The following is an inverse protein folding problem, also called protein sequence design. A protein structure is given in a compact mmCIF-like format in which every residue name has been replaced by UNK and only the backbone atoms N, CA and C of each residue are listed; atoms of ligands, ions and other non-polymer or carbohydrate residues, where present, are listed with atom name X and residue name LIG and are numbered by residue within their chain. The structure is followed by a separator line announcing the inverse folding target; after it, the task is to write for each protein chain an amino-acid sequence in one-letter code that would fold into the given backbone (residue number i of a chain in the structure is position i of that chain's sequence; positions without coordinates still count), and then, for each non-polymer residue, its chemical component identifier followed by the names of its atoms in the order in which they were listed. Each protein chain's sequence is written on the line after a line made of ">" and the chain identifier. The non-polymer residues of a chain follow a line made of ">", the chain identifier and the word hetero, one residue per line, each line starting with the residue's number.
data_IF_751629950877
#
_entry.id   IF_751629950877
#
_cell.length_a   1.000
_cell.length_b   1.000
_cell.length_c   1.000
_cell.angle_alpha   90.00
_cell.angle_beta   90.00
_cell.angle_gamma   90.00
#
_symmetry.space_group_name_H-M   'P 1'
#
loop_
_entity.id
_entity.type
_entity.pdbx_description
1 polymer ?
#
# COMPACT_ATOMS: atom_id res chain seq x y z
N UNK A 1 -11.68 47.22 11.64
CA UNK A 1 -10.61 47.21 13.07
C UNK A 1 -11.34 45.99 13.62
N UNK A 2 -11.57 44.68 12.94
CA UNK A 2 -11.97 43.59 13.76
C UNK A 2 -10.80 41.92 13.77
N UNK A 3 -10.91 41.58 14.87
CA UNK A 3 -10.02 40.40 14.71
C UNK A 3 -10.05 39.39 13.81
N UNK A 4 -11.49 39.33 12.81
CA UNK A 4 -11.59 38.29 11.77
C UNK A 4 -11.39 38.44 10.57
N UNK A 5 -10.20 39.48 10.29
CA UNK A 5 -9.63 40.07 9.23
C UNK A 5 -8.96 38.51 8.32
N UNK A 6 -9.67 38.27 6.87
CA UNK A 6 -8.85 37.41 6.33
C UNK A 6 -7.20 37.55 6.09
N UNK A 7 -6.63 38.66 6.32
CA UNK A 7 -5.03 38.83 6.50
C UNK A 7 -4.80 38.43 7.96
N UNK A 8 -5.46 38.07 8.93
CA UNK A 8 -4.80 37.78 9.82
C UNK A 8 -4.68 36.28 10.11
N UNK A 9 -5.65 35.50 9.47
CA UNK A 9 -5.72 34.11 8.77
C UNK A 9 -4.42 33.86 8.27
N UNK A 10 -4.04 34.37 7.04
CA UNK A 10 -2.70 34.43 6.27
C UNK A 10 -1.31 34.64 6.58
N UNK A 11 -1.76 35.48 7.90
CA UNK A 11 -0.65 35.67 8.64
C UNK A 11 0.15 34.46 9.72
N UNK A 12 -0.92 34.11 10.01
CA UNK A 12 -1.18 32.57 11.18
C UNK A 12 -0.66 31.63 10.33
N UNK A 13 -1.23 31.09 9.22
CA UNK A 13 -1.20 30.12 8.05
C UNK A 13 0.65 30.45 7.94
N UNK A 14 1.26 31.23 7.89
CA UNK A 14 2.44 31.58 7.20
C UNK A 14 2.91 31.16 8.45
N UNK A 15 2.98 31.79 9.87
CA UNK A 15 4.00 31.30 11.51
C UNK A 15 4.12 29.44 11.55
N UNK A 16 2.79 29.43 11.09
CA UNK A 16 2.72 27.83 11.57
C UNK A 16 3.71 27.18 10.19
N UNK A 17 3.33 27.27 9.17
CA UNK A 17 4.14 26.42 8.05
C UNK A 17 6.04 27.13 8.39
N UNK A 18 6.25 28.48 8.67
CA UNK A 18 8.07 28.66 9.47
C UNK A 18 7.86 27.59 10.66
N UNK A 19 7.27 27.69 11.42
CA UNK A 19 7.52 27.00 12.77
C UNK A 19 7.36 24.65 12.32
N UNK A 20 6.83 24.65 11.69
CA UNK A 20 6.48 23.53 11.12
C UNK A 20 7.20 22.92 10.09
N UNK A 21 7.93 24.12 9.22
CA UNK A 21 8.69 23.90 8.57
C UNK A 21 7.93 22.84 7.09
N UNK A 22 8.09 23.47 5.75
CA UNK A 22 7.50 22.99 4.77
C UNK A 22 7.97 21.31 4.45
N UNK A 23 8.97 20.99 5.01
CA UNK A 23 9.00 19.56 4.95
C UNK A 23 8.50 18.64 5.81
N UNK A 24 7.70 18.64 7.24
CA UNK A 24 6.55 17.95 7.65
C UNK A 24 5.21 18.53 7.21
N UNK A 25 5.02 19.78 6.97
CA UNK A 25 3.75 19.89 5.97
C UNK A 25 3.87 19.04 5.08
N UNK A 26 4.54 18.90 3.94
CA UNK A 26 4.35 18.22 2.52
C UNK A 26 4.28 16.86 3.19
N UNK A 27 4.91 15.96 3.62
CA UNK A 27 4.80 14.45 4.44
C UNK A 27 3.10 14.47 5.11
N UNK A 28 3.09 14.71 5.95
CA UNK A 28 1.83 15.16 6.39
C UNK A 28 0.46 15.67 5.93
N UNK A 29 0.81 16.65 4.75
CA UNK A 29 -0.17 16.92 3.71
C UNK A 29 -0.58 15.87 2.85
N UNK A 30 0.63 15.36 2.46
CA UNK A 30 0.29 14.29 1.05
C UNK A 30 -0.20 13.44 1.52
N UNK A 31 -0.48 12.56 3.33
CA UNK A 31 -0.72 11.46 3.62
C UNK A 31 -2.28 12.26 3.62
N UNK A 32 -2.85 12.87 4.28
CA UNK A 32 -3.75 13.63 4.64
C UNK A 32 -4.69 14.34 2.95
N UNK A 33 -4.29 14.64 2.42
CA UNK A 33 -4.52 15.44 1.10
C UNK A 33 -4.67 14.56 0.17
N UNK A 34 -4.08 12.96 0.30
CA UNK A 34 -4.65 11.80 -1.07
C UNK A 34 -6.46 11.28 -0.07
N UNK A 35 -5.98 11.17 1.31
CA UNK A 35 -7.11 10.75 1.99
C UNK A 35 -8.87 11.81 1.75
N UNK A 36 -8.46 12.91 1.88
CA UNK A 36 -9.37 14.18 1.50
C UNK A 36 -9.77 14.13 -0.37
N UNK A 37 -8.55 14.18 -1.01
CA UNK A 37 -8.43 13.84 -2.61
C UNK A 37 -9.41 12.82 -3.03
N UNK A 38 -10.08 11.50 -2.59
CA UNK A 38 -10.63 10.35 -2.65
C UNK A 38 -11.94 10.91 -2.39
N UNK A 39 -12.39 11.59 -1.18
CA UNK A 39 -13.85 12.03 -0.76
C UNK A 39 -14.25 13.45 -1.86
N UNK A 40 -13.07 13.99 -1.92
CA UNK A 40 -13.64 15.14 -3.06
C UNK A 40 -13.90 14.45 -4.54
N UNK A 41 -13.12 13.58 -5.20
CA UNK A 41 -13.77 12.70 -6.20
C UNK A 41 -15.05 12.47 -6.42
N UNK A 42 -15.41 11.30 -5.12
CA UNK A 42 -16.00 10.92 -4.74
C UNK A 42 -17.64 11.79 -4.59
N UNK A 43 -17.65 12.77 -3.94
CA UNK A 43 -18.04 13.94 -3.98
C UNK A 43 -18.32 14.76 -5.53
N UNK A 44 -17.47 14.62 -6.35
CA UNK A 44 -17.71 14.91 -8.16
C UNK A 44 -18.10 13.97 -8.80
N UNK A 45 -17.74 12.99 -8.51
CA UNK A 45 -18.09 11.64 -9.41
C UNK A 45 -19.58 11.28 -9.33
N UNK A 46 -20.30 11.71 -8.19
CA UNK A 46 -21.83 11.52 -8.34
C UNK A 46 -22.37 12.45 -9.30
N UNK A 47 -21.76 13.37 -9.81
CA UNK A 47 -22.21 14.11 -11.38
C UNK A 47 -22.26 13.99 -12.33
N UNK A 48 -21.20 12.70 -12.60
CA UNK A 48 -20.40 12.66 -13.65
C UNK A 48 -19.99 11.01 -13.69
N UNK A 49 -20.36 10.36 -15.22
CA UNK A 49 -19.84 8.62 -15.62
C UNK A 49 -18.70 8.31 -14.90
N UNK A 50 -18.43 7.49 -14.20
CA UNK A 50 -17.05 6.94 -13.56
C UNK A 50 -16.02 7.05 -15.01
N UNK A 51 -14.75 7.60 -14.06
CA UNK A 51 -13.62 7.35 -14.98
C UNK A 51 -12.40 6.99 -14.34
N UNK A 52 -12.11 5.84 -14.57
CA UNK A 52 -10.82 5.01 -13.86
C UNK A 52 -9.90 5.32 -13.77
N UNK A 53 -8.99 6.84 -13.40
CA UNK A 53 -7.54 7.08 -13.06
C UNK A 53 -7.72 7.80 -12.01
N UNK A 54 -6.79 7.26 -11.18
CA UNK A 54 -5.98 7.88 -10.07
C UNK A 54 -5.17 6.43 -9.92
N UNK A 55 -4.47 5.68 -10.08
CA UNK A 55 -3.86 5.00 -9.34
C UNK A 55 -2.28 5.68 -9.60
N UNK A 56 -1.42 6.21 -8.39
CA UNK A 56 -0.60 6.65 -8.62
C UNK A 56 0.30 5.73 -9.06
N UNK A 57 0.96 5.74 -10.25
CA UNK A 57 1.69 4.86 -11.52
C UNK A 57 2.83 4.50 -10.24
N UNK A 58 2.96 3.26 -9.66
CA UNK A 58 3.99 2.37 -9.65
C UNK A 58 4.55 1.89 -11.47
N UNK A 59 5.85 2.09 -11.37
CA UNK A 59 5.98 1.56 -12.87
C UNK A 59 6.20 0.01 -12.72
N UNK A 60 5.21 -1.34 -13.62
CA UNK A 60 5.39 -2.22 -13.77
C UNK A 60 5.67 -2.40 -15.29
N UNK A 61 6.47 -3.62 -15.62
CA UNK A 61 7.40 -3.42 -16.61
C UNK A 61 6.78 -4.00 -18.03
N UNK A 62 7.75 -4.25 -19.29
CA UNK A 62 8.12 -5.69 -19.90
C UNK A 62 9.01 -6.43 -20.11
N UNK A 63 9.21 -6.91 -19.76
CA UNK A 63 10.09 -8.08 -20.25
C UNK A 63 11.64 -8.37 -20.54
N UNK A 64 12.21 -9.25 -19.74
CA UNK A 64 13.43 -10.32 -20.61
C UNK A 64 13.12 -11.38 -19.88
N UNK A 65 13.14 -12.39 -20.99
CA UNK A 65 12.81 -14.20 -20.77
C UNK A 65 14.43 -14.56 -20.60
N UNK A 66 14.50 -14.76 -19.25
CA UNK A 66 15.39 -15.30 -18.49
C UNK A 66 15.96 -16.91 -19.02
N UNK A 67 16.60 -17.11 -20.21
CA UNK A 67 16.95 -18.23 -20.95
C UNK A 67 17.38 -18.87 -19.77
N UNK A 68 17.29 -20.16 -19.84
CA UNK A 68 17.59 -21.44 -18.97
C UNK A 68 19.28 -21.56 -18.54
N UNK A 69 19.67 -21.67 -17.40
CA UNK A 69 20.87 -22.45 -16.96
C UNK A 69 20.86 -22.86 -15.63
N UNK A 70 21.29 -24.09 -15.19
CA UNK A 70 21.24 -24.65 -13.90
C UNK A 70 19.81 -24.97 -12.87
N UNK A 71 19.57 -26.59 -13.09
CA UNK A 71 20.20 -27.50 -13.42
C UNK A 71 20.88 -27.39 -11.92
N UNK A 72 19.78 -28.06 -11.16
CA UNK A 72 20.18 -28.95 -9.89
C UNK A 72 18.99 -29.83 -8.94
N UNK A 73 18.73 -30.91 -9.81
CA UNK A 73 17.42 -31.67 -8.84
C UNK A 73 18.85 -32.20 -7.88
N UNK A 74 17.86 -33.32 -7.03
CA UNK A 74 16.85 -33.39 -5.65
C UNK A 74 17.61 -33.72 -4.73
N UNK A 75 16.69 -33.12 -3.46
CA UNK A 75 16.96 -32.86 -1.91
C UNK A 75 15.54 -33.37 -1.21
N UNK A 76 14.65 -34.05 -2.55
CA UNK A 76 13.47 -35.16 -1.46
C UNK A 76 14.23 -36.09 -0.20
N UNK A 77 14.30 -35.28 0.78
CA UNK A 77 14.15 -36.41 1.64
C UNK A 77 12.69 -37.20 2.20
N UNK A 78 13.25 -38.60 1.26
CA UNK A 78 12.06 -39.42 1.85
C UNK A 78 12.36 -40.50 3.07
N UNK A 79 11.24 -39.33 4.00
CA UNK A 79 11.23 -40.39 5.44
C UNK A 79 10.51 -41.18 4.71
N UNK A 80 10.66 -42.37 4.24
CA UNK A 80 10.28 -43.83 4.63
C UNK A 80 9.76 -43.89 6.07
N UNK A 81 8.44 -44.37 6.45
CA UNK A 81 7.87 -44.89 7.52
C UNK A 81 7.31 -45.86 7.04
N UNK A 82 8.80 -47.23 6.65
CA UNK A 82 8.30 -48.63 7.33
C UNK A 82 8.55 -48.96 8.27
N UNK A 83 7.48 -49.89 9.02
CA UNK A 83 7.17 -50.86 9.87
C UNK A 83 6.97 -50.70 11.38
N UNK A 84 5.39 -50.68 11.25
CA UNK A 84 4.63 -51.47 12.21
C UNK A 84 3.78 -52.32 11.76
N UNK A 85 4.72 -53.45 11.73
CA UNK A 85 4.05 -54.83 11.74
C UNK A 85 3.73 -55.17 12.86
N UNK A 86 2.22 -55.83 12.87
CA UNK A 86 1.13 -56.10 13.60
C UNK A 86 1.62 -56.88 14.99
N UNK A 87 0.72 -56.41 16.15
CA UNK A 87 0.80 -57.49 16.86
C UNK A 87 -0.85 -57.47 17.40
N UNK A 88 -1.28 -58.64 16.96
CA UNK A 88 -2.64 -59.42 18.40
C UNK A 88 -3.49 -58.33 18.75
N UNK A 89 -4.46 -58.20 17.84
CA UNK A 89 -5.50 -58.36 18.47
C UNK A 89 -6.73 -59.41 17.72
N UNK A 90 -6.38 -60.90 17.79
CA UNK A 90 -7.55 -61.98 18.36
C UNK A 90 -8.42 -61.06 19.40
N UNK A 91 -9.79 -62.15 19.51
CA UNK A 91 -10.06 -62.12 20.67
C UNK A 91 -11.99 -61.46 20.40
N UNK A 92 -12.86 -62.27 19.92
CA UNK A 92 -14.28 -62.08 20.20
C UNK A 92 -15.04 -62.20 18.97
#
# INVERSE_FOLDING_TARGET
>A
MGIFDWKHWVVILVVVVLVFGTKKLKNLGTDVGESIKGFRKAMNDEDKPADPTVTPQQPVPPAQPQTAQSVNPPHTIDVQAQKVEEPIRKDV
#
